data_IF_618012658515
#
_entry.id   IF_618012658515
#
_cell.length_a   1.000
_cell.length_b   1.000
_cell.length_c   1.000
_cell.angle_alpha   90.00
_cell.angle_beta   90.00
_cell.angle_gamma   90.00
#
_symmetry.space_group_name_H-M   'P 1'
#
loop_
_entity.id
_entity.type
_entity.pdbx_description
1 polymer ?
#
# COMPACT_ATOMS: atom_id res chain seq x y z
N UNK A 1 26.14 -13.37 14.25
CA UNK A 1 25.15 -12.38 13.44
C UNK A 1 23.65 -12.94 13.95
N UNK A 2 22.70 -12.18 14.28
CA UNK A 2 21.33 -12.51 14.60
C UNK A 2 20.69 -12.56 13.53
N UNK A 3 20.30 -13.84 13.30
CA UNK A 3 19.73 -14.13 11.90
C UNK A 3 18.08 -13.94 12.88
N UNK A 4 17.45 -13.04 12.76
CA UNK A 4 16.63 -12.80 13.46
C UNK A 4 15.26 -12.71 12.55
N UNK A 5 13.93 -13.06 12.95
CA UNK A 5 12.62 -13.08 12.02
C UNK A 5 12.70 -11.60 11.73
N UNK A 6 12.87 -10.85 12.24
CA UNK A 6 13.27 -9.51 12.01
C UNK A 6 13.73 -9.01 10.17
N UNK A 7 14.60 -9.17 10.12
CA UNK A 7 15.71 -9.22 8.94
C UNK A 7 14.80 -10.07 7.84
N UNK A 8 14.33 -11.28 7.82
CA UNK A 8 13.70 -12.11 7.14
C UNK A 8 12.71 -11.02 6.60
N UNK A 9 12.04 -10.32 7.59
CA UNK A 9 10.64 -9.96 7.40
C UNK A 9 11.33 -8.03 6.36
N UNK A 10 11.70 -7.74 6.88
CA UNK A 10 12.20 -6.28 6.38
C UNK A 10 13.07 -6.71 5.04
N UNK A 11 13.72 -8.17 4.58
CA UNK A 11 13.50 -8.67 2.95
C UNK A 11 12.31 -8.19 2.41
N UNK A 12 11.23 -8.48 2.72
CA UNK A 12 10.09 -9.21 2.14
C UNK A 12 9.62 -7.24 1.77
N UNK A 13 9.75 -6.65 3.13
CA UNK A 13 9.48 -5.34 3.15
C UNK A 13 9.91 -4.33 1.90
N UNK A 14 11.62 -4.55 1.67
CA UNK A 14 11.99 -3.79 0.85
C UNK A 14 12.00 -4.69 0.02
N UNK A 15 11.49 -5.90 -0.89
CA UNK A 15 11.35 -6.23 -2.37
C UNK A 15 9.90 -5.63 -2.50
N UNK A 16 9.46 -5.75 -1.54
CA UNK A 16 7.46 -5.01 -1.79
C UNK A 16 7.16 -3.57 -2.24
N UNK A 17 8.31 -2.58 -1.35
CA UNK A 17 8.58 -1.29 -1.54
C UNK A 17 8.89 -0.95 -2.86
N UNK A 18 10.60 -1.79 -3.39
CA UNK A 18 10.90 -2.19 -4.37
C UNK A 18 10.30 -1.89 -5.77
N UNK A 19 9.09 -3.37 -5.68
CA UNK A 19 8.15 -3.30 -6.71
C UNK A 19 7.03 -2.51 -6.57
N UNK A 20 6.50 -1.44 -5.44
CA UNK A 20 5.85 -0.15 -5.85
C UNK A 20 6.77 0.96 -6.51
N UNK A 21 8.04 1.17 -6.27
CA UNK A 21 8.27 2.52 -6.48
C UNK A 21 9.24 2.31 -7.86
N UNK A 22 8.84 0.98 -8.33
CA UNK A 22 9.64 0.70 -9.58
C UNK A 22 8.15 1.15 -10.79
N UNK A 23 6.63 0.20 -10.17
CA UNK A 23 5.95 0.74 -10.93
C UNK A 23 5.12 2.34 -10.90
N UNK A 24 5.59 2.74 -9.98
CA UNK A 24 5.02 4.45 -9.50
C UNK A 24 5.89 5.24 -10.51
N UNK A 25 6.95 4.83 -10.82
CA UNK A 25 7.85 5.43 -11.92
C UNK A 25 7.33 4.93 -13.30
N UNK A 26 7.26 3.77 -13.39
CA UNK A 26 7.16 3.72 -14.87
C UNK A 26 4.88 4.07 -15.01
N UNK A 27 4.46 3.96 -14.65
CA UNK A 27 3.12 4.92 -14.32
C UNK A 27 3.74 6.32 -14.80
N UNK A 28 4.26 7.39 -13.75
CA UNK A 28 4.66 8.54 -13.89
C UNK A 28 5.66 8.79 -15.16
N UNK A 29 6.05 8.20 -16.08
CA UNK A 29 6.99 8.37 -16.98
C UNK A 29 5.69 8.36 -18.10
N UNK A 30 4.98 7.59 -18.08
CA UNK A 30 4.02 7.40 -19.02
C UNK A 30 2.27 7.99 -18.91
N UNK A 31 2.49 8.79 -18.07
CA UNK A 31 1.26 9.53 -17.72
C UNK A 31 0.60 10.38 -19.23
N UNK A 32 1.23 10.71 -20.26
CA UNK A 32 0.56 11.25 -21.40
C UNK A 32 -0.30 9.62 -21.74
N UNK A 33 -0.20 8.66 -21.55
CA UNK A 33 -0.99 7.44 -22.04
C UNK A 33 -2.36 7.76 -20.77
N UNK A 34 -2.18 8.07 -20.18
CA UNK A 34 -3.66 7.96 -18.65
C UNK A 34 -4.38 9.65 -19.05
N UNK A 35 -4.16 9.96 -19.73
CA UNK A 35 -4.58 11.70 -19.91
C UNK A 35 -5.37 11.45 -21.56
N UNK A 36 -4.57 10.65 -22.05
CA UNK A 36 -5.14 10.51 -23.50
C UNK A 36 -5.86 9.37 -23.92
N UNK A 37 -6.22 8.72 -22.92
CA UNK A 37 -6.72 6.85 -23.02
C UNK A 37 -7.66 7.06 -24.01
N UNK A 38 -8.57 7.67 -24.79
CA UNK A 38 -9.25 7.76 -25.91
C UNK A 38 -8.82 8.48 -27.30
N UNK A 39 -7.81 8.44 -27.01
CA UNK A 39 -6.78 9.41 -28.40
C UNK A 39 -7.15 10.65 -28.45
N UNK A 40 -6.08 11.63 -29.22
CA UNK A 40 -6.08 12.80 -29.34
C UNK A 40 -6.76 12.59 -30.78
N UNK A 41 -7.08 13.92 -31.63
CA UNK A 41 -7.29 14.08 -33.00
C UNK A 41 -6.90 13.22 -34.03
N UNK A 42 -5.38 12.88 -33.89
CA UNK A 42 -4.36 13.01 -34.39
C UNK A 42 -2.81 11.78 -33.53
N UNK A 43 -3.65 11.26 -32.69
CA UNK A 43 -2.85 10.10 -31.92
C UNK A 43 -4.03 8.93 -31.46
N UNK A 44 -3.61 7.49 -31.70
CA UNK A 44 -4.70 6.24 -31.78
C UNK A 44 -4.98 6.59 -30.24
N UNK A 45 -6.10 5.74 -29.59
CA UNK A 45 -6.18 5.27 -28.36
C UNK A 45 -5.21 4.15 -27.89
N UNK A 46 -5.57 4.64 -26.70
CA UNK A 46 -4.63 2.75 -26.36
C UNK A 46 -4.98 1.72 -26.22
N UNK A 47 -4.34 0.80 -26.56
CA UNK A 47 -4.78 -0.41 -27.06
C UNK A 47 -5.12 -1.46 -25.81
N UNK A 48 -6.15 -2.09 -26.18
CA UNK A 48 -6.91 -2.77 -24.70
C UNK A 48 -5.65 -3.73 -24.08
N UNK A 49 -5.02 -4.48 -24.63
CA UNK A 49 -3.53 -4.95 -23.97
C UNK A 49 -3.54 -4.16 -23.09
N UNK A 50 -2.49 -2.80 -23.37
CA UNK A 50 -2.12 -1.86 -22.40
C UNK A 50 -2.95 -1.68 -21.59
N UNK A 51 -4.04 -1.58 -21.62
CA UNK A 51 -4.73 -0.91 -20.58
C UNK A 51 -5.33 -2.11 -19.57
N UNK A 52 -5.37 -3.29 -20.39
CA UNK A 52 -5.82 -4.24 -19.11
C UNK A 52 -4.08 -4.45 -18.44
N UNK A 53 -2.81 -4.59 -19.22
CA UNK A 53 -2.20 -5.19 -18.14
C UNK A 53 -1.40 -3.76 -17.78
N UNK A 54 -2.01 -2.66 -17.51
CA UNK A 54 -1.67 -1.39 -16.62
C UNK A 54 -2.69 -1.49 -15.29
N UNK A 55 -3.63 -2.19 -15.61
CA UNK A 55 -5.12 -2.91 -14.69
C UNK A 55 -4.11 -3.87 -13.98
N UNK A 56 -4.06 -4.86 -14.29
CA UNK A 56 -3.57 -5.92 -13.46
C UNK A 56 -1.76 -5.15 -12.37
N UNK A 57 -1.47 -4.59 -13.53
CA UNK A 57 0.11 -4.05 -12.38
C UNK A 57 -0.92 -3.40 -11.36
N UNK A 58 -1.57 -2.41 -11.65
CA UNK A 58 -1.86 -1.21 -10.14
C UNK A 58 -2.78 -2.19 -9.41
N UNK A 59 -3.81 -3.62 -9.63
CA UNK A 59 -4.12 -4.48 -8.48
C UNK A 59 -2.67 -5.16 -7.64
N UNK A 60 -1.89 -5.35 -8.38
CA UNK A 60 -0.43 -6.34 -7.80
C UNK A 60 0.36 -4.92 -7.23
N UNK A 61 0.36 -3.93 -7.52
CA UNK A 61 0.41 -2.80 -6.65
C UNK A 61 0.07 -2.82 -5.49
N UNK A 62 -1.08 -2.49 -5.37
CA UNK A 62 -2.28 -2.67 -4.17
C UNK A 62 -2.04 -3.80 -3.67
N UNK A 63 -2.26 -5.19 -4.05
CA UNK A 63 -1.54 -6.14 -3.38
C UNK A 63 -0.02 -6.12 -2.16
N UNK A 64 1.01 -5.50 -3.04
CA UNK A 64 1.91 -5.50 -2.48
C UNK A 64 2.26 -4.53 -1.24
N UNK A 65 1.71 -3.36 -1.82
CA UNK A 65 1.93 -2.34 -0.93
C UNK A 65 1.00 -2.13 0.50
N UNK A 66 -0.02 -3.17 0.16
CA UNK A 66 -0.57 -4.02 1.52
C UNK A 66 0.09 -4.63 2.51
N UNK A 67 0.21 -5.46 1.33
CA UNK A 67 1.64 -6.59 2.46
C UNK A 67 2.76 -6.22 3.10
N UNK A 68 3.40 -5.03 2.28
CA UNK A 68 4.36 -4.41 2.98
C UNK A 68 3.90 -3.80 4.20
N UNK A 69 3.06 -2.78 4.36
CA UNK A 69 2.53 -2.23 5.56
C UNK A 69 2.07 -3.26 6.63
N UNK A 70 1.08 -4.00 6.28
CA UNK A 70 1.26 -5.08 7.44
C UNK A 70 2.38 -6.08 8.21
N UNK A 71 3.22 -5.56 7.45
CA UNK A 71 4.35 -6.73 7.36
C UNK A 71 5.31 -5.53 8.51
N UNK A 72 5.26 -4.43 8.48
CA UNK A 72 5.96 -3.55 9.25
C UNK A 72 5.25 -3.27 10.17
N UNK A 73 3.96 -3.48 10.53
CA UNK A 73 3.32 -4.05 11.52
C UNK A 73 3.60 -5.01 12.29
N UNK A 74 3.63 -6.04 11.79
CA UNK A 74 3.75 -7.77 12.25
C UNK A 74 5.70 -7.11 12.79
N UNK A 75 6.34 -6.66 11.96
CA UNK A 75 8.08 -6.80 12.77
C UNK A 75 8.02 -5.59 13.80
N UNK A 76 6.99 -4.38 13.78
CA UNK A 76 7.31 -3.93 15.56
C UNK A 76 6.14 -4.09 16.36
N UNK A 77 5.09 -5.15 16.14
CA UNK A 77 5.05 -6.20 17.25
C UNK A 77 5.61 -6.79 17.66
N UNK A 78 6.50 -8.23 17.13
CA UNK A 78 7.31 -8.95 16.99
C UNK A 78 8.68 -8.42 17.93
N UNK A 79 8.66 -7.61 17.75
CA UNK A 79 9.90 -6.96 18.42
C UNK A 79 9.63 -6.23 20.03
N UNK A 80 8.38 -5.93 20.04
CA UNK A 80 7.88 -5.28 21.26
C UNK A 80 7.52 -6.52 22.21
N UNK A 81 6.81 -7.79 21.61
CA UNK A 81 6.52 -8.74 22.42
C UNK A 81 7.98 -9.55 23.00
N UNK A 82 8.76 -9.42 21.88
CA UNK A 82 10.42 -10.08 22.50
C UNK A 82 10.85 -9.14 23.43
N UNK A 83 10.94 -8.01 23.58
CA UNK A 83 11.22 -7.64 24.11
C UNK A 83 11.08 -7.16 25.65
N UNK A 84 9.51 -7.28 25.62
CA UNK A 84 8.64 -7.38 26.97
C UNK A 84 8.05 -8.70 27.81
N UNK A 85 8.62 -9.96 27.31
CA UNK A 85 8.32 -11.07 27.86
C UNK A 85 9.47 -11.84 27.49
N UNK A 86 10.81 -11.21 27.87
CA UNK A 86 12.13 -12.26 27.50
C UNK A 86 11.84 -13.47 27.78
N UNK A 87 11.06 -14.13 29.30
CA UNK A 87 10.78 -15.65 29.56
C UNK A 87 10.58 -16.06 29.01
N UNK A 88 9.49 -16.02 28.25
CA UNK A 88 8.71 -17.21 27.34
C UNK A 88 9.18 -17.43 25.95
N UNK A 89 9.50 -18.63 26.07
CA UNK A 89 10.42 -19.07 24.79
C UNK A 89 8.95 -19.35 23.51
N UNK A 90 7.55 -19.59 24.39
CA UNK A 90 6.87 -19.53 22.69
C UNK A 90 7.06 -17.70 21.67
N UNK A 91 7.40 -17.17 22.71
CA UNK A 91 7.88 -15.51 22.09
C UNK A 91 8.93 -15.68 21.49
N UNK A 92 9.58 -16.19 22.21
CA UNK A 92 11.22 -16.55 21.67
C UNK A 92 11.16 -16.75 20.50
N UNK A 93 10.37 -17.83 19.98
CA UNK A 93 10.40 -18.70 19.34
C UNK A 93 10.07 -17.56 17.70
N UNK A 94 9.43 -16.35 18.14
CA UNK A 94 9.45 -15.88 17.37
C UNK A 94 9.95 -15.42 16.47
N UNK A 95 11.51 -15.04 17.03
CA UNK A 95 12.66 -14.35 16.86
C UNK A 95 13.33 -15.01 15.89
N UNK A 96 12.87 -16.57 15.07
CA UNK A 96 13.75 -17.52 14.86
C UNK A 96 13.28 -16.89 12.57
N UNK A 97 14.34 -17.03 12.11
CA UNK A 97 14.42 -16.27 10.81
C UNK A 97 13.32 -17.26 9.94
N UNK A 98 12.82 -18.45 9.83
CA UNK A 98 11.66 -19.32 9.56
C UNK A 98 10.03 -18.68 9.80
N UNK A 99 10.01 -17.99 10.81
CA UNK A 99 8.78 -17.60 11.43
C UNK A 99 8.49 -16.23 10.63
N UNK A 100 9.82 -15.45 10.08
CA UNK A 100 9.64 -14.31 9.57
C UNK A 100 9.13 -13.85 8.00
N UNK A 101 10.30 -15.53 7.15
CA UNK A 101 9.73 -15.85 6.23
C UNK A 101 8.05 -16.42 6.18
N UNK A 102 7.61 -17.23 6.89
CA UNK A 102 6.40 -17.67 7.21
C UNK A 102 5.45 -16.53 7.24
N UNK A 103 5.35 -15.35 7.94
CA UNK A 103 4.78 -14.20 7.97
C UNK A 103 4.72 -13.56 6.83
N UNK A 104 5.90 -13.20 6.21
CA UNK A 104 5.81 -12.74 4.54
C UNK A 104 5.13 -13.68 3.68
N UNK A 105 5.06 -14.61 3.63
CA UNK A 105 3.95 -15.62 2.92
C UNK A 105 2.22 -15.73 3.67
N UNK A 106 2.16 -15.52 4.64
CA UNK A 106 0.81 -15.44 5.33
C UNK A 106 0.32 -14.00 5.24
N UNK A 107 1.09 -13.23 5.31
CA UNK A 107 0.98 -11.66 5.15
C UNK A 107 0.20 -11.28 3.64
N UNK A 108 1.01 -11.99 2.81
CA UNK A 108 0.63 -11.95 1.21
C UNK A 108 -0.50 -12.73 0.73
N UNK A 109 -1.05 -13.58 1.36
CA UNK A 109 -1.96 -14.65 0.99
C UNK A 109 -3.09 -14.01 1.77
N UNK A 110 -3.44 -13.19 3.15
CA UNK A 110 -3.90 -12.49 3.72
C UNK A 110 -4.41 -11.33 2.59
N UNK A 111 -3.62 -10.85 2.00
CA UNK A 111 -4.36 -9.43 1.44
C UNK A 111 -4.23 -9.87 -0.36
N UNK A 112 -4.54 -10.87 -0.45
CA UNK A 112 -4.86 -11.59 -1.89
C UNK A 112 -6.30 -11.74 -2.16
N UNK A 113 -7.38 -11.97 -0.91
CA UNK A 113 -8.74 -11.67 -1.33
C UNK A 113 -9.06 -10.34 -1.50
N UNK A 114 -8.50 -9.62 -0.62
CA UNK A 114 -8.70 -7.74 -0.55
C UNK A 114 -8.45 -7.26 -2.27
N UNK A 115 -7.46 -7.90 -2.41
CA UNK A 115 -6.68 -7.37 -3.76
C UNK A 115 -7.27 -7.91 -5.10
N UNK A 116 -7.70 -8.92 -4.64
CA UNK A 116 -8.92 -9.57 -5.88
C UNK A 116 -10.23 -9.11 -6.09
N UNK A 117 -11.31 -8.67 -4.97
CA UNK A 117 -12.11 -7.83 -5.12
C UNK A 117 -11.84 -6.59 -5.46
N UNK A 118 -10.44 -5.85 -5.21
CA UNK A 118 -10.17 -4.68 -5.71
C UNK A 118 -10.43 -4.97 -7.55
N UNK A 119 -9.61 -6.20 -7.99
CA UNK A 119 -9.77 -6.04 -9.65
C UNK A 119 -10.77 -6.11 -10.28
N UNK A 120 -11.86 -7.02 -9.60
CA UNK A 120 -13.51 -7.13 -9.83
C UNK A 120 -14.07 -5.79 -9.89
N UNK A 121 -13.27 -4.64 -9.89
CA UNK A 121 -13.83 -3.21 -9.39
C UNK A 121 -14.36 -2.14 -10.62
N UNK A 122 -13.48 -2.82 -12.17
CA UNK A 122 -13.64 -2.06 -13.10
C UNK A 122 -13.63 -3.31 -14.18
N UNK A 123 -14.23 -3.08 -15.20
CA UNK A 123 -14.78 -3.68 -16.33
C UNK A 123 -13.89 -2.74 -17.70
N UNK A 124 -13.26 -3.70 -18.29
CA UNK A 124 -12.70 -3.07 -19.75
C UNK A 124 -13.92 -3.07 -20.84
N UNK A 125 -14.20 -1.65 -21.20
CA UNK A 125 -15.49 -1.77 -22.43
C UNK A 125 -15.18 -1.04 -23.78
N UNK A 126 -15.25 -1.47 -24.72
CA UNK A 126 -15.39 -0.70 -25.66
C UNK A 126 -16.58 0.01 -26.17
N UNK A 127 -15.76 1.59 -26.31
CA UNK A 127 -16.83 3.10 -26.01
C UNK A 127 -17.46 2.65 -27.59
N UNK A 128 -16.68 2.49 -28.63
CA UNK A 128 -16.43 3.25 -29.76
C UNK A 128 -15.23 2.79 -30.76
N UNK A 129 -15.27 3.68 -32.41
CA UNK A 129 -14.34 3.24 -32.86
C UNK A 129 -13.40 4.51 -33.17
N UNK A 130 -12.47 5.07 -32.86
CA UNK A 130 -11.25 6.14 -33.13
C UNK A 130 -11.08 5.89 -34.55
N UNK A 131 -11.05 7.45 -35.07
CA UNK A 131 -10.36 7.72 -36.64
C UNK A 131 -9.90 8.68 -36.29
N UNK A 132 -8.80 8.98 -37.26
CA UNK A 132 -8.13 10.12 -37.52
C UNK A 132 -9.15 11.22 -38.14
N UNK A 133 -8.43 12.46 -37.82
CA UNK A 133 -9.14 13.59 -38.73
C UNK A 133 -8.65 14.07 -39.59
N UNK A 134 -9.41 14.61 -40.94
CA UNK A 134 -8.63 14.90 -42.12
C UNK A 134 -7.75 15.38 -41.92
N UNK A 135 -7.18 16.16 -40.90
CA UNK A 135 -6.31 17.02 -40.69
C UNK A 135 -4.69 16.46 -40.36
N UNK A 136 -5.03 15.56 -40.37
CA UNK A 136 -3.84 14.81 -39.43
C UNK A 136 -2.72 13.91 -40.78
N UNK A 137 -1.70 14.78 -40.61
CA UNK A 137 -0.52 14.84 -41.80
C UNK A 137 0.03 12.91 -41.62
N UNK A 138 -0.27 12.42 -40.66
CA UNK A 138 1.27 11.17 -39.98
C UNK A 138 0.22 10.76 -39.73
N UNK A 139 -1.09 10.03 -39.96
CA UNK A 139 -1.98 8.82 -40.07
C UNK A 139 -2.73 8.65 -41.19
N UNK A 140 -2.96 7.45 -41.10
CA UNK A 140 -3.66 6.65 -42.26
C UNK A 140 -4.78 6.38 -42.01
N UNK A 141 -5.98 7.61 -42.94
CA UNK A 141 -6.97 7.96 -42.65
C UNK A 141 -7.99 7.05 -42.90
N UNK A 142 -8.09 6.16 -42.85
CA UNK A 142 -8.74 5.04 -43.31
C UNK A 142 -8.30 3.72 -41.90
N UNK A 143 -7.64 4.16 -41.06
CA UNK A 143 -7.37 3.43 -39.59
C UNK A 143 -8.23 3.60 -38.98
N UNK A 144 -8.86 2.61 -38.47
CA UNK A 144 -10.03 2.35 -37.59
C UNK A 144 -9.08 1.69 -36.30
N UNK A 145 -9.41 2.65 -34.99
CA UNK A 145 -8.81 1.99 -33.46
C UNK A 145 -9.70 2.03 -32.57
N UNK A 146 -10.17 0.78 -31.61
CA UNK A 146 -11.52 0.56 -30.87
C UNK A 146 -10.77 2.09 -29.20
N UNK A 147 -11.67 2.52 -29.09
CA UNK A 147 -11.86 3.30 -27.74
C UNK A 147 -11.97 2.44 -26.70
N UNK A 148 -11.19 2.19 -25.82
CA UNK A 148 -11.56 1.38 -24.75
C UNK A 148 -11.25 2.09 -23.49
N UNK A 149 -12.37 2.00 -22.05
CA UNK A 149 -12.64 2.85 -21.06
C UNK A 149 -12.44 1.84 -20.00
N UNK A 150 -12.48 2.29 -18.60
CA UNK A 150 -12.77 1.49 -17.42
C UNK A 150 -13.93 2.14 -16.82
N UNK A 151 -15.09 0.94 -16.96
CA UNK A 151 -16.24 1.31 -16.10
C UNK A 151 -16.27 0.18 -14.93
N UNK A 152 -16.80 1.23 -14.20
CA UNK A 152 -17.61 0.76 -13.35
C UNK A 152 -17.96 -0.74 -13.20
N UNK A 153 -17.11 -1.97 -12.34
CA UNK A 153 -18.10 -3.17 -13.28
C UNK A 153 -19.52 -3.56 -12.74
N UNK A 154 -20.61 -4.03 -13.20
CA UNK A 154 -22.06 -4.08 -12.91
C UNK A 154 -22.15 -4.67 -11.31
N UNK A 155 -21.34 -5.61 -10.93
CA UNK A 155 -21.44 -5.90 -9.65
C UNK A 155 -21.28 -4.96 -8.52
N UNK A 156 -20.60 -3.99 -9.13
CA UNK A 156 -20.04 -2.47 -8.18
C UNK A 156 -21.14 -1.53 -8.23
N UNK A 157 -22.35 -1.51 -9.63
CA UNK A 157 -23.43 -0.72 -9.78
C UNK A 157 -24.60 -1.16 -8.98
N UNK A 158 -24.48 -2.84 -8.65
CA UNK A 158 -25.94 -3.47 -8.49
C UNK A 158 -26.32 -2.52 -6.80
N UNK A 159 -27.01 -2.89 -6.68
CA UNK A 159 -27.96 -2.54 -5.19
C UNK A 159 -27.14 -1.08 -5.13
N UNK A 160 -27.97 -0.43 -5.85
CA UNK A 160 -27.15 1.39 -5.86
C UNK A 160 -26.38 1.41 -5.23
N UNK A 161 -25.63 0.45 -5.58
CA UNK A 161 -23.70 0.85 -5.31
C UNK A 161 -23.45 0.42 -3.73
N UNK A 162 -24.15 -0.02 -3.18
CA UNK A 162 -24.19 -0.61 -1.88
C UNK A 162 -22.73 -1.75 -1.50
N UNK A 163 -22.80 -2.39 -2.17
CA UNK A 163 -21.12 -3.47 -2.37
C UNK A 163 -19.97 -2.79 -2.65
N UNK A 164 -19.88 -1.75 -3.35
CA UNK A 164 -18.96 -0.65 -3.66
C UNK A 164 -18.82 0.29 -2.74
N UNK A 165 -19.74 1.04 -1.96
CA UNK A 165 -19.62 1.59 -1.09
C UNK A 165 -18.68 1.06 -0.14
N UNK A 166 -19.42 -0.49 0.57
CA UNK A 166 -18.93 -1.13 1.44
C UNK A 166 -17.64 -1.42 1.46
N UNK A 167 -16.93 -1.92 0.41
CA UNK A 167 -16.13 -2.60 0.11
C UNK A 167 -14.89 -1.54 0.29
N UNK A 168 -15.05 -0.37 -0.71
CA UNK A 168 -14.31 0.56 -0.14
C UNK A 168 -14.03 1.09 1.01
N UNK A 169 -14.85 1.47 1.93
CA UNK A 169 -15.10 1.88 3.33
C UNK A 169 -14.05 0.92 4.12
N UNK A 170 -14.35 -0.69 3.43
CA UNK A 170 -14.00 -1.86 4.66
C UNK A 170 -11.85 -1.53 4.15
N UNK A 171 -11.77 -1.47 2.58
CA UNK A 171 -10.24 -1.61 2.02
C UNK A 171 -10.07 -0.30 2.68
N UNK A 172 -10.32 0.80 2.95
CA UNK A 172 -9.58 2.58 3.09
C UNK A 172 -9.05 1.82 4.20
N UNK A 173 -10.13 1.68 5.50
CA UNK A 173 -10.14 1.51 6.73
C UNK A 173 -8.79 0.33 7.19
N UNK A 174 -8.81 -0.92 6.35
CA UNK A 174 -7.86 -2.11 6.62
C UNK A 174 -6.28 -1.38 6.03
N UNK A 175 -6.48 -0.78 4.98
CA UNK A 175 -5.15 -0.43 4.25
C UNK A 175 -4.67 0.55 4.64
N UNK A 176 -5.71 1.77 5.30
CA UNK A 176 -5.21 3.27 5.41
C UNK A 176 -4.92 3.58 6.63
N UNK A 177 -6.06 3.43 6.88
CA UNK A 177 -6.69 3.72 8.97
C UNK A 177 -6.06 2.87 10.04
N UNK A 178 -6.61 2.05 10.00
CA UNK A 178 -5.25 0.85 10.79
C UNK A 178 -4.16 0.96 10.60
N UNK A 179 -3.17 0.65 10.00
CA UNK A 179 -1.95 0.91 10.13
C UNK A 179 -1.29 2.55 10.45
N UNK A 180 -1.61 3.40 9.81
CA UNK A 180 -1.80 4.79 10.16
C UNK A 180 -1.71 5.15 11.77
N UNK A 181 -3.20 4.10 12.68
CA UNK A 181 -3.11 3.95 14.18
C UNK A 181 -1.87 3.41 14.83
N UNK A 182 -2.04 2.32 14.71
CA UNK A 182 -0.85 1.51 14.78
C UNK A 182 0.12 1.09 14.86
N UNK A 183 0.75 1.58 13.94
CA UNK A 183 2.49 1.98 13.40
C UNK A 183 2.48 2.85 14.70
N UNK A 184 2.30 4.12 15.08
CA UNK A 184 2.66 5.21 15.48
C UNK A 184 2.89 4.22 17.62
N UNK A 185 1.57 3.52 17.69
CA UNK A 185 1.11 3.29 18.74
C UNK A 185 2.17 2.08 19.14
N UNK A 186 2.59 0.70 18.25
CA UNK A 186 3.71 0.06 18.31
C UNK A 186 4.63 0.47 18.33
N UNK A 187 5.44 1.89 17.52
CA UNK A 187 6.70 2.12 17.80
C UNK A 187 6.16 2.75 19.49
N UNK A 188 5.95 3.61 19.38
CA UNK A 188 5.68 4.32 21.07
C UNK A 188 5.73 3.12 22.24
N UNK A 189 5.00 2.31 22.13
CA UNK A 189 5.22 0.98 22.87
C UNK A 189 6.26 0.25 23.32
N UNK A 190 7.10 -0.05 21.85
CA UNK A 190 8.54 -0.44 21.90
C UNK A 190 9.52 0.77 22.51
N UNK A 191 9.45 1.89 22.44
CA UNK A 191 10.30 2.93 23.23
C UNK A 191 9.99 2.89 24.16
N UNK A 192 9.09 2.80 24.93
CA UNK A 192 9.00 2.98 26.59
C UNK A 192 9.43 1.70 26.65
N UNK A 193 9.22 0.25 26.05
CA UNK A 193 10.16 -0.77 26.87
C UNK A 193 11.64 -0.95 26.91
N UNK A 194 12.10 -0.59 25.27
CA UNK A 194 13.28 -0.41 25.32
C UNK A 194 13.87 1.02 26.49
N UNK A 195 13.18 1.85 26.70
CA UNK A 195 13.63 2.91 27.93
C UNK A 195 13.70 1.96 29.12
N UNK A 196 12.85 1.61 29.54
CA UNK A 196 12.68 0.77 30.81
C UNK A 196 13.36 -0.23 30.79
N UNK A 197 14.48 -1.17 29.51
CA UNK A 197 15.09 -1.80 29.70
C UNK A 197 16.43 -1.74 29.77
N UNK A 198 16.76 -0.45 29.32
CA UNK A 198 17.95 0.65 29.54
C UNK A 198 17.92 1.51 31.25
N UNK A 199 17.08 1.46 31.52
CA UNK A 199 16.86 2.01 33.01
C UNK A 199 17.08 1.05 33.84
N UNK A 200 16.77 -0.01 33.70
CA UNK A 200 16.98 -1.74 34.67
C UNK A 200 19.16 -1.49 34.37
N UNK A 201 19.53 -1.67 33.13
CA UNK A 201 20.74 -2.13 32.57
C UNK A 201 21.76 -0.69 33.47
N UNK A 202 21.08 0.41 32.92
CA UNK A 202 21.72 1.70 33.90
C UNK A 202 21.59 1.49 35.91
N UNK A 203 20.42 0.58 36.57
CA UNK A 203 20.59 0.38 37.44
C UNK A 203 22.12 -0.80 37.92
N UNK A 204 22.35 -1.02 37.16
CA UNK A 204 23.98 -1.95 37.04
C UNK A 204 24.77 -1.27 36.31
N UNK A 205 25.35 -0.13 35.82
CA UNK A 205 26.01 0.68 35.37
C UNK A 205 25.73 2.07 35.14
N UNK A 206 26.97 2.63 35.71
CA UNK A 206 26.81 4.26 36.68
C UNK A 206 27.50 5.00 35.45
N UNK A 207 27.09 4.96 33.88
CA UNK A 207 27.83 6.03 33.09
C UNK A 207 25.98 6.60 32.19
N UNK A 208 26.62 7.71 32.35
CA UNK A 208 25.94 9.11 31.39
C UNK A 208 24.59 8.90 31.20
N UNK A 209 23.68 10.36 31.18
CA UNK A 209 22.23 10.76 31.44
C UNK A 209 21.68 11.14 30.29
N UNK A 210 22.70 12.20 29.26
CA UNK A 210 21.99 13.18 28.09
C UNK A 210 21.69 12.68 26.90
N UNK A 211 22.83 11.94 26.33
CA UNK A 211 21.68 11.29 24.68
C UNK A 211 20.42 10.33 24.47
N UNK A 212 20.50 9.59 25.36
CA UNK A 212 18.91 8.97 25.54
C UNK A 212 17.49 9.48 25.53
N UNK A 213 17.80 10.54 26.27
CA UNK A 213 16.93 11.26 26.41
C UNK A 213 16.33 11.99 24.93
N UNK A 214 17.23 12.50 24.45
CA UNK A 214 17.30 13.32 22.63
C UNK A 214 17.29 12.52 21.71
N UNK A 215 17.53 11.18 21.50
CA UNK A 215 16.67 10.36 20.86
C UNK A 215 15.39 9.74 21.06
N UNK A 216 14.77 9.89 21.68
CA UNK A 216 13.66 9.30 21.83
C UNK A 216 12.33 10.87 21.91
N UNK A 217 12.77 11.80 21.91
CA UNK A 217 11.95 12.68 21.46
C UNK A 217 11.90 13.02 20.31
N UNK A 218 12.89 12.82 19.74
CA UNK A 218 13.41 12.62 18.11
C UNK A 218 12.25 11.38 17.22
N UNK A 219 12.58 10.54 18.23
CA UNK A 219 11.91 8.60 17.43
C UNK A 219 9.96 9.53 17.77
N UNK A 220 9.67 10.16 18.74
CA UNK A 220 8.39 10.59 19.12
C UNK A 220 8.08 11.77 17.82
N UNK A 221 8.74 12.31 18.00
CA UNK A 221 8.33 13.74 16.70
C UNK A 221 8.38 12.67 15.53
N UNK A 222 8.86 12.07 14.85
CA UNK A 222 9.08 11.40 13.71
C UNK A 222 7.70 10.46 13.91
N UNK A 223 7.47 9.55 14.75
CA UNK A 223 6.00 9.34 14.93
C UNK A 223 4.72 9.97 14.70
N UNK A 224 4.53 10.85 15.57
CA UNK A 224 3.77 12.02 15.53
C UNK A 224 3.57 12.73 14.49
N UNK A 225 5.08 13.32 13.41
CA UNK A 225 4.73 13.75 12.32
C UNK A 225 4.00 13.03 11.50
N UNK A 226 5.04 11.70 11.08
CA UNK A 226 4.07 10.44 10.48
C UNK A 226 2.38 10.18 10.44
N UNK A 227 1.81 10.37 11.59
CA UNK A 227 0.58 10.54 12.30
C UNK A 227 -0.16 11.44 11.44
N UNK A 228 0.38 12.93 11.38
CA UNK A 228 -0.32 14.28 11.31
C UNK A 228 0.04 14.37 9.25
N UNK A 229 1.02 13.68 8.97
CA UNK A 229 0.44 13.54 7.32
C UNK A 229 0.52 12.47 6.71
N UNK A 230 -0.06 11.22 7.16
CA UNK A 230 -0.62 10.20 6.97
C UNK A 230 -2.22 10.30 7.03
N UNK A 231 -2.69 10.59 8.24
CA UNK A 231 -4.46 11.06 8.54
C UNK A 231 -4.88 11.73 7.60
N UNK A 232 -4.67 12.75 7.26
CA UNK A 232 -5.24 13.65 6.08
C UNK A 232 -5.60 12.53 4.72
N UNK A 233 -4.30 11.71 4.24
CA UNK A 233 -4.34 11.23 3.25
C UNK A 233 -5.24 9.72 3.44
N UNK A 234 -5.37 9.55 4.38
CA UNK A 234 -6.58 8.56 5.33
C UNK A 234 -7.82 8.43 4.92
N UNK A 235 -8.19 10.42 5.50
CA UNK A 235 -9.22 10.71 5.46
C UNK A 235 -9.77 11.25 4.39
N UNK A 236 -8.97 11.66 3.64
CA UNK A 236 -9.15 12.22 2.13
C UNK A 236 -9.84 10.59 1.26
N UNK A 237 -9.17 9.59 1.55
CA UNK A 237 -9.62 8.21 0.76
C UNK A 237 -10.70 7.83 1.44
N UNK A 238 -11.29 8.20 2.50
CA UNK A 238 -12.68 8.04 2.61
C UNK A 238 -14.07 8.48 2.34
N UNK A 239 -13.12 10.31 2.18
CA UNK A 239 -14.51 11.27 2.10
C UNK A 239 -14.50 10.64 0.19
N UNK A 240 -13.39 10.65 -0.41
CA UNK A 240 -13.80 10.39 -1.72
C UNK A 240 -15.03 8.50 -1.87
N UNK A 241 -14.67 7.80 -0.80
CA UNK A 241 -15.71 6.71 -0.78
C UNK A 241 -17.24 7.67 -0.63
N UNK A 242 -17.50 8.78 0.37
CA UNK A 242 -18.73 9.48 0.37
C UNK A 242 -19.16 10.28 -1.00
N UNK A 243 -18.45 10.91 -1.53
CA UNK A 243 -18.53 11.53 -2.66
C UNK A 243 -18.57 11.06 -3.90
N UNK A 244 -18.12 9.75 -4.58
CA UNK A 244 -18.07 8.85 -5.47
C UNK A 244 -19.40 8.91 -6.25
N UNK A 245 -20.67 9.31 -6.14
CA UNK A 245 -21.41 9.70 -7.07
C UNK A 245 -20.86 10.77 -7.65
N UNK A 246 -20.23 11.63 -7.60
CA UNK A 246 -18.79 12.46 -8.47
C UNK A 246 -18.12 11.24 -9.01
N UNK A 247 -17.86 10.48 -10.11
CA UNK A 247 -17.30 9.96 -10.95
C UNK A 247 -16.05 10.43 -11.07
N UNK A 248 -14.86 10.57 -9.89
CA UNK A 248 -13.38 10.42 -10.67
C UNK A 248 -12.89 9.79 -10.68
N UNK A 249 -12.36 9.37 -11.80
CA UNK A 249 -10.95 8.63 -12.24
C UNK A 249 -9.75 8.41 -11.46
#
# INVERSE_FOLDING_TARGET
MMTSSVFSILIGVAVFDLVVLVETIITSANDNLFFEREGTDCAPPVTHFALSLSWKTLVLCDLVRRSSVWLAIMMALIRLLVLKFPGNHMIQGMSNPSFGFKSVIATFLLSCPFSTFFYFRYDIVVLGEWKPKEFCENINLDSTFPIVDQRLSSLFTSFDGLLGKTYMFANGTVTKIIPCIMLPVLTFLLVLELRKAEKSRKHLSFTKRSTTERTTGLVLFMAISFFVLELPMGFVYIVQVEHTDLGFM
#
